data_IF_026078246389
#
_entry.id   IF_026078246389
#
_cell.length_a   1.000
_cell.length_b   1.000
_cell.length_c   1.000
_cell.angle_alpha   90.00
_cell.angle_beta   90.00
_cell.angle_gamma   90.00
#
_symmetry.space_group_name_H-M   'P 1'
#
loop_
_entity.id
_entity.type
_entity.pdbx_description
1 polymer ?
#
# COMPACT_ATOMS: atom_id res chain seq x y z
N UNK A 1 0.91 -0.70 14.40
CA UNK A 1 0.99 -1.69 13.70
C UNK A 1 2.11 -2.18 13.51
N UNK A 2 2.18 -3.64 13.75
CA UNK A 2 3.49 -4.36 13.45
C UNK A 2 3.16 -5.33 12.13
N UNK A 3 4.28 -5.13 11.27
CA UNK A 3 4.38 -5.38 9.85
C UNK A 3 5.01 -7.19 9.64
N UNK A 4 4.57 -8.54 9.90
CA UNK A 4 5.27 -9.72 9.00
C UNK A 4 6.29 -9.44 8.50
N UNK A 5 7.57 -10.03 8.42
CA UNK A 5 8.40 -9.96 7.25
C UNK A 5 7.71 -10.23 5.67
N UNK A 6 8.04 -9.32 4.99
CA UNK A 6 7.65 -9.99 3.63
C UNK A 6 6.08 -9.68 3.36
N UNK A 7 5.33 -8.73 4.05
CA UNK A 7 4.04 -8.43 4.76
C UNK A 7 4.38 -6.62 4.55
N UNK A 8 3.22 -6.08 3.48
CA UNK A 8 3.57 -4.26 3.02
C UNK A 8 1.90 -4.00 3.30
N UNK A 9 1.62 -2.79 3.75
CA UNK A 9 0.20 -2.06 3.63
C UNK A 9 0.76 -0.93 3.11
N UNK A 10 -0.57 -0.52 1.97
CA UNK A 10 -0.88 0.29 1.28
C UNK A 10 -1.63 1.41 1.69
N UNK A 11 -2.03 2.92 1.67
CA UNK A 11 -3.32 3.71 1.84
C UNK A 11 -3.36 3.94 0.07
N UNK A 12 -4.73 3.91 -0.30
CA UNK A 12 -5.63 3.77 -1.10
C UNK A 12 -6.46 5.00 -1.63
N UNK A 13 -6.19 5.94 -0.65
CA UNK A 13 -7.15 7.06 -0.65
C UNK A 13 -6.52 8.40 -1.52
N UNK A 14 -5.47 7.95 -1.53
CA UNK A 14 -4.65 9.00 -2.49
C UNK A 14 -4.58 8.76 -3.97
N UNK A 15 -5.50 9.88 -4.40
CA UNK A 15 -6.17 9.83 -6.06
C UNK A 15 -5.40 11.03 -6.46
N UNK A 16 -4.83 11.11 -7.82
CA UNK A 16 -4.33 11.80 -8.99
C UNK A 16 -3.76 13.22 -8.63
N UNK A 17 -2.03 13.11 -8.95
CA UNK A 17 -1.58 14.79 -8.24
C UNK A 17 -0.31 14.39 -8.03
N UNK A 18 0.07 14.89 -7.07
CA UNK A 18 1.84 15.40 -6.98
C UNK A 18 2.15 14.18 -6.25
N UNK A 19 1.58 13.28 -5.77
CA UNK A 19 1.68 11.72 -5.20
C UNK A 19 0.59 10.63 -5.60
N UNK A 20 0.93 10.86 -6.89
CA UNK A 20 -0.25 9.64 -7.47
C UNK A 20 0.26 8.27 -6.75
N UNK A 21 -0.58 7.23 -5.80
CA UNK A 21 -0.54 6.08 -5.46
C UNK A 21 -1.48 5.63 -6.23
N UNK A 22 -1.28 4.52 -7.04
CA UNK A 22 -1.83 3.47 -8.05
C UNK A 22 -1.55 2.59 -7.15
N UNK A 23 -1.88 2.18 -5.77
CA UNK A 23 -2.29 1.39 -4.66
C UNK A 23 -2.85 -0.13 -5.56
N UNK A 24 -3.96 0.11 -6.27
CA UNK A 24 -4.96 -0.90 -6.61
C UNK A 24 -4.15 -1.28 -8.13
N UNK A 25 -3.30 -0.72 -8.72
CA UNK A 25 -2.79 -1.40 -10.10
C UNK A 25 -1.92 -2.62 -9.80
N UNK A 26 -1.29 -2.85 -8.41
CA UNK A 26 -0.20 -4.20 -7.88
C UNK A 26 -1.77 -4.85 -7.12
N UNK A 27 -2.90 -4.90 -7.28
CA UNK A 27 -4.18 -6.47 -7.20
C UNK A 27 -4.29 -6.65 -7.93
N UNK A 28 -4.52 -7.90 -7.99
CA UNK A 28 -5.00 -8.89 -9.04
C UNK A 28 -6.27 -8.61 -9.70
N UNK A 29 -6.40 -8.64 -10.85
CA UNK A 29 -7.78 -8.88 -11.76
C UNK A 29 -8.52 -9.75 -11.32
N UNK A 30 -7.91 -10.66 -10.14
CA UNK A 30 -8.69 -12.23 -10.32
C UNK A 30 -10.02 -11.85 -8.97
N UNK A 31 -11.53 -11.79 -9.08
CA UNK A 31 -12.22 -11.99 -8.01
C UNK A 31 -12.68 -13.13 -7.68
N UNK A 32 -13.11 -12.70 -6.29
CA UNK A 32 -13.29 -14.22 -5.75
C UNK A 32 -14.67 -15.06 -6.45
N UNK A 33 -14.37 -16.72 -6.83
CA UNK A 33 -15.27 -17.51 -7.19
C UNK A 33 -16.73 -17.33 -6.74
N UNK A 34 -17.12 -17.05 -5.32
CA UNK A 34 -18.24 -17.33 -4.28
C UNK A 34 -19.08 -16.13 -4.51
N UNK A 35 -18.75 -14.81 -4.79
CA UNK A 35 -18.87 -13.68 -4.80
C UNK A 35 -18.49 -12.12 -5.80
N UNK A 36 -17.68 -12.57 -6.77
CA UNK A 36 -17.05 -11.26 -7.69
C UNK A 36 -16.58 -10.32 -7.19
N UNK A 37 -16.00 -10.89 -5.67
CA UNK A 37 -15.40 -9.39 -5.34
C UNK A 37 -14.21 -9.61 -5.62
N UNK A 38 -13.54 -8.42 -6.09
CA UNK A 38 -11.97 -7.81 -6.07
C UNK A 38 -11.25 -8.18 -4.66
N UNK A 39 -10.14 -9.13 -5.03
CA UNK A 39 -8.92 -9.58 -3.93
C UNK A 39 -7.81 -8.55 -3.32
N UNK A 40 -8.38 -7.09 -3.04
CA UNK A 40 -7.36 -6.54 -2.98
C UNK A 40 -6.43 -6.43 -1.81
N UNK A 41 -6.77 -7.54 -0.85
CA UNK A 41 -6.00 -7.58 -0.07
C UNK A 41 -4.73 -8.61 -0.02
N UNK A 42 -4.84 -9.29 -1.57
CA UNK A 42 -3.57 -10.29 -1.99
C UNK A 42 -2.68 -9.65 -3.13
N UNK A 43 -2.65 -8.36 -3.11
CA UNK A 43 -1.78 -7.88 -3.70
C UNK A 43 -0.19 -8.57 -3.76
N UNK A 44 0.27 -8.56 -4.73
CA UNK A 44 1.99 -9.40 -4.70
C UNK A 44 2.71 -8.68 -5.40
N UNK A 45 4.06 -8.01 -4.89
CA UNK A 45 5.22 -7.57 -6.02
C UNK A 45 6.10 -7.53 -6.05
N UNK A 46 7.10 -7.16 -6.46
CA UNK A 46 8.54 -6.85 -5.86
C UNK A 46 8.72 -5.08 -5.41
N UNK A 47 9.32 -4.28 -4.39
CA UNK A 47 9.25 -3.12 -3.54
C UNK A 47 11.11 -3.35 -4.33
N UNK A 48 11.31 -2.00 -4.93
CA UNK A 48 12.40 -1.37 -5.30
C UNK A 48 12.53 0.28 -4.95
N UNK A 49 14.16 0.65 -4.74
CA UNK A 49 14.49 1.61 -3.91
C UNK A 49 13.95 2.70 -5.09
N UNK A 50 13.03 3.53 -5.21
CA UNK A 50 13.54 4.69 -6.27
C UNK A 50 13.84 5.57 -5.70
N UNK A 51 13.98 5.89 -4.31
CA UNK A 51 14.98 7.76 -4.24
C UNK A 51 14.71 7.43 -2.86
N UNK A 52 14.87 9.08 -2.18
CA UNK A 52 14.43 9.22 -0.82
C UNK A 52 13.29 10.58 -1.31
N UNK A 53 12.52 9.98 0.18
CA UNK A 53 11.03 11.47 -0.34
C UNK A 53 11.45 12.28 0.29
N UNK A 54 10.96 13.75 -0.23
CA UNK A 54 11.40 15.13 -0.06
C UNK A 54 10.34 15.53 1.56
N UNK A 55 9.70 14.38 2.09
CA UNK A 55 8.82 14.35 3.27
C UNK A 55 9.48 13.71 4.97
N UNK A 56 10.75 13.13 4.31
CA UNK A 56 11.82 12.52 5.36
C UNK A 56 11.77 13.20 6.32
N UNK A 57 11.70 14.78 6.33
CA UNK A 57 12.47 15.51 7.62
C UNK A 57 10.64 16.17 8.41
N UNK A 58 9.74 16.14 7.67
CA UNK A 58 8.16 16.73 7.97
C UNK A 58 7.71 16.15 8.14
N UNK A 59 7.33 14.40 8.08
CA UNK A 59 6.69 13.41 8.60
C UNK A 59 6.92 12.71 10.01
N UNK A 60 6.29 12.35 10.54
CA UNK A 60 6.89 11.64 12.06
C UNK A 60 6.80 10.28 11.29
N UNK A 61 7.50 9.36 11.72
CA UNK A 61 7.53 8.13 11.02
C UNK A 61 7.43 6.89 13.08
N UNK A 62 6.54 7.95 13.65
CA UNK A 62 6.58 7.09 15.16
C UNK A 62 5.62 6.08 15.00
N UNK A 63 5.66 4.95 15.83
CA UNK A 63 4.73 3.60 15.83
C UNK A 63 3.37 4.40 15.97
N UNK A 64 2.27 4.63 14.90
CA UNK A 64 0.68 4.57 15.07
C UNK A 64 0.26 3.29 16.53
N UNK A 65 0.66 3.84 17.45
CA UNK A 65 -0.13 2.78 19.01
C UNK A 65 -1.67 3.32 18.62
N UNK A 66 -2.26 2.96 17.85
CA UNK A 66 -3.78 3.08 18.17
C UNK A 66 -4.25 1.83 19.08
N UNK A 67 -4.52 2.42 20.47
CA UNK A 67 -5.10 0.77 21.54
C UNK A 67 -6.26 0.95 21.28
#
# INVERSE_FOLDING_TARGET
>A
MVLAAGVTCSYFLFGQGRLDMAANSVTPGQTDPINNRYRYKLGKGLVTKTGESEFKQTMSFVPRNLA
#
